data_IF_411479292905
#
_entry.id   IF_411479292905
#
_cell.length_a   1.000
_cell.length_b   1.000
_cell.length_c   1.000
_cell.angle_alpha   90.00
_cell.angle_beta   90.00
_cell.angle_gamma   90.00
#
_symmetry.space_group_name_H-M   'P 1'
#
loop_
_entity.id
_entity.type
_entity.pdbx_description
1 polymer ?
#
# COMPACT_ATOMS: atom_id res chain seq x y z
N UNK A 1 29.06 -18.74 23.06
CA UNK A 1 29.63 -17.36 23.12
C UNK A 1 28.04 -17.84 24.23
N UNK A 2 28.19 -17.24 25.70
CA UNK A 2 27.26 -17.57 26.95
C UNK A 2 26.61 -16.03 27.35
N UNK A 3 25.39 -15.78 27.43
CA UNK A 3 24.70 -14.09 27.73
C UNK A 3 25.14 -14.34 29.24
N UNK A 4 24.77 -13.59 29.95
CA UNK A 4 25.07 -13.07 31.27
C UNK A 4 23.87 -13.91 32.42
N UNK A 5 22.81 -14.94 31.96
CA UNK A 5 21.77 -15.00 32.62
C UNK A 5 21.00 -16.26 32.83
N UNK A 6 21.97 -17.24 32.68
CA UNK A 6 22.27 -18.54 33.09
C UNK A 6 20.54 -19.28 32.80
N UNK A 7 19.95 -19.08 31.83
CA UNK A 7 19.34 -19.55 30.70
C UNK A 7 19.67 -20.01 29.84
N UNK A 8 19.68 -21.55 29.96
CA UNK A 8 19.71 -22.26 28.18
C UNK A 8 17.91 -22.26 28.14
N UNK A 9 17.67 -21.60 27.33
CA UNK A 9 16.60 -21.90 26.62
C UNK A 9 16.34 -22.55 25.47
N UNK A 10 16.09 -23.93 26.52
CA UNK A 10 15.95 -25.45 26.18
C UNK A 10 15.55 -25.27 24.64
N UNK A 11 16.30 -26.10 23.76
CA UNK A 11 16.60 -26.06 22.50
C UNK A 11 14.67 -26.62 21.88
N UNK A 12 14.16 -27.55 22.85
CA UNK A 12 13.04 -27.97 22.85
C UNK A 12 11.29 -27.19 22.90
N UNK A 13 12.14 -25.72 23.24
CA UNK A 13 10.87 -24.91 23.53
C UNK A 13 11.01 -24.09 22.45
N UNK A 14 11.93 -23.62 21.88
CA UNK A 14 12.55 -22.24 21.26
C UNK A 14 11.84 -23.70 19.80
N UNK A 15 11.92 -24.90 19.37
CA UNK A 15 11.57 -25.71 18.62
C UNK A 15 10.16 -25.63 18.39
N UNK A 16 9.66 -26.24 19.46
CA UNK A 16 8.17 -25.79 19.73
C UNK A 16 7.43 -24.41 19.26
N UNK A 17 8.23 -23.31 19.70
CA UNK A 17 7.70 -22.09 19.61
C UNK A 17 7.52 -21.74 17.57
N UNK A 18 8.63 -22.28 17.48
CA UNK A 18 8.92 -22.39 16.07
C UNK A 18 7.66 -23.32 14.68
N UNK A 19 7.39 -24.39 15.65
CA UNK A 19 6.84 -25.38 15.10
C UNK A 19 5.21 -25.05 15.22
N UNK A 20 4.76 -24.42 16.20
CA UNK A 20 3.69 -23.18 16.32
C UNK A 20 3.43 -22.18 15.31
N UNK A 21 4.35 -21.87 15.58
CA UNK A 21 4.72 -20.15 14.23
C UNK A 21 4.00 -20.74 12.84
N UNK A 22 5.01 -22.07 12.67
CA UNK A 22 4.97 -22.62 10.90
C UNK A 22 3.28 -22.72 11.19
N UNK A 23 3.14 -24.28 11.87
CA UNK A 23 1.83 -24.44 11.75
C UNK A 23 0.75 -23.13 11.56
N UNK A 24 0.78 -22.43 12.77
CA UNK A 24 0.21 -20.92 12.49
C UNK A 24 0.01 -20.92 11.50
N UNK A 25 1.47 -20.31 10.55
CA UNK A 25 1.73 -19.66 9.46
C UNK A 25 1.21 -20.05 8.00
N UNK A 26 0.67 -22.09 8.44
CA UNK A 26 1.04 -22.36 7.23
C UNK A 26 -1.17 -22.51 7.14
N UNK A 27 -1.69 -22.64 8.67
CA UNK A 27 -3.16 -22.30 9.05
C UNK A 27 -3.34 -21.00 8.43
N UNK A 28 -2.89 -19.90 8.50
CA UNK A 28 -3.43 -18.61 7.70
C UNK A 28 -3.05 -18.35 6.78
N UNK A 29 -1.86 -19.39 5.85
CA UNK A 29 -1.65 -19.19 4.58
C UNK A 29 -3.17 -20.23 4.00
N UNK A 30 -3.64 -21.04 4.90
CA UNK A 30 -4.86 -21.81 4.49
C UNK A 30 -6.03 -21.96 4.64
N UNK A 31 -5.88 -20.73 5.83
CA UNK A 31 -7.49 -20.30 6.26
C UNK A 31 -7.96 -19.18 5.52
N UNK A 32 -7.06 -18.32 4.46
CA UNK A 32 -7.54 -17.23 3.72
C UNK A 32 -7.22 -18.36 2.19
N UNK A 33 -8.83 -18.64 1.73
CA UNK A 33 -8.56 -19.81 1.12
C UNK A 33 -7.66 -18.99 -0.35
N UNK A 34 -6.59 -19.86 -1.37
CA UNK A 34 -6.09 -19.45 -1.60
C UNK A 34 -6.40 -18.15 -3.08
N UNK A 35 -6.16 -17.02 -2.48
CA UNK A 35 -6.95 -16.10 -3.47
C UNK A 35 -5.80 -16.15 -4.63
N UNK A 36 -6.83 -16.08 -5.89
CA UNK A 36 -6.22 -16.33 -6.93
C UNK A 36 -5.47 -15.26 -7.57
N UNK A 37 -5.21 -15.22 -9.02
CA UNK A 37 -5.00 -13.59 -9.66
C UNK A 37 -5.85 -12.94 -9.75
N UNK A 38 -6.97 -13.78 -9.96
CA UNK A 38 -7.70 -13.01 -10.47
C UNK A 38 -8.91 -12.31 -9.05
N UNK A 39 -9.30 -13.27 -8.05
CA UNK A 39 -9.52 -12.25 -6.52
C UNK A 39 -8.87 -11.20 -6.52
N UNK A 40 -7.13 -11.09 -6.24
CA UNK A 40 -6.66 -9.55 -6.28
C UNK A 40 -6.20 -9.02 -7.11
N UNK A 41 -6.88 -9.16 -8.63
CA UNK A 41 -7.21 -8.26 -9.53
C UNK A 41 -8.24 -7.66 -9.38
N UNK A 42 -9.44 -8.57 -9.00
CA UNK A 42 -10.95 -8.10 -8.79
C UNK A 42 -11.00 -6.73 -7.40
N UNK A 43 -10.25 -7.38 -6.44
CA UNK A 43 -10.22 -6.57 -5.29
C UNK A 43 -9.46 -5.28 -5.75
N UNK A 44 -8.52 -4.83 -6.41
CA UNK A 44 -7.92 -4.08 -6.73
C UNK A 44 -9.25 -3.10 -7.47
N UNK A 45 -9.68 -3.71 -8.26
CA UNK A 45 -10.65 -2.90 -9.47
C UNK A 45 -12.17 -2.24 -8.73
N UNK A 46 -12.20 -3.49 -7.66
CA UNK A 46 -13.42 -2.93 -6.58
C UNK A 46 -13.11 -2.18 -5.76
N UNK A 47 -11.96 -1.96 -5.33
CA UNK A 47 -11.58 -0.67 -4.16
C UNK A 47 -10.91 0.48 -5.18
N UNK A 48 -10.93 0.94 -6.53
CA UNK A 48 -10.61 1.79 -7.45
C UNK A 48 -12.22 2.57 -7.38
N UNK A 49 -13.24 1.45 -7.88
CA UNK A 49 -14.74 1.98 -7.48
C UNK A 49 -14.85 2.50 -6.58
N UNK A 50 -14.82 2.01 -5.47
CA UNK A 50 -15.22 2.58 -4.10
C UNK A 50 -14.41 3.78 -3.74
N UNK A 51 -13.08 4.00 -4.05
CA UNK A 51 -12.42 5.19 -4.60
C UNK A 51 -13.04 6.09 -5.20
N UNK A 52 -13.38 5.94 -6.61
CA UNK A 52 -13.66 6.57 -7.50
C UNK A 52 -15.53 7.27 -7.17
N UNK A 53 -16.33 6.66 -6.14
CA UNK A 53 -17.43 7.02 -6.01
C UNK A 53 -17.07 7.94 -4.37
N UNK A 54 -16.26 7.68 -3.90
CA UNK A 54 -16.19 8.69 -2.74
C UNK A 54 -15.85 10.34 -3.13
N UNK A 55 -14.67 10.38 -3.94
CA UNK A 55 -14.17 11.11 -5.16
C UNK A 55 -15.19 12.55 -5.39
N UNK A 56 -16.16 11.03 -6.08
CA UNK A 56 -17.39 12.13 -6.68
C UNK A 56 -18.25 12.43 -5.83
N UNK A 57 -18.35 11.48 -4.50
CA UNK A 57 -19.34 12.63 -3.25
C UNK A 57 -18.75 13.40 -2.58
N UNK A 58 -17.05 13.27 -2.56
CA UNK A 58 -16.40 14.50 -1.97
C UNK A 58 -16.57 14.65 -0.49
N UNK A 59 -16.66 13.06 0.18
CA UNK A 59 -16.79 12.92 2.08
C UNK A 59 -15.77 13.05 2.38
N UNK A 60 -14.58 13.27 2.04
CA UNK A 60 -13.39 12.85 2.32
C UNK A 60 -12.73 14.65 2.48
N UNK A 61 -13.68 15.64 2.23
CA UNK A 61 -12.62 16.83 2.23
C UNK A 61 -11.69 16.98 1.48
N UNK A 62 -11.22 16.83 0.04
CA UNK A 62 -10.35 16.44 -0.39
C UNK A 62 -10.37 18.32 -1.14
N UNK A 63 -8.82 19.13 -1.35
CA UNK A 63 -9.27 19.91 -1.92
C UNK A 63 -8.58 19.79 -3.95
N UNK A 64 -9.25 20.50 -4.53
CA UNK A 64 -9.20 20.01 -6.41
C UNK A 64 -7.73 19.20 -6.78
N UNK A 65 -7.11 19.68 -6.15
CA UNK A 65 -5.36 18.82 -6.39
C UNK A 65 -4.95 17.66 -5.71
N UNK A 66 -5.70 17.30 -4.53
CA UNK A 66 -5.50 16.32 -3.96
C UNK A 66 -6.74 15.46 -4.43
N UNK A 67 -7.78 15.71 -4.93
CA UNK A 67 -8.44 14.79 -5.75
C UNK A 67 -8.04 14.54 -7.36
N UNK A 68 -7.71 15.58 -8.12
CA UNK A 68 -6.41 15.01 -9.08
C UNK A 68 -5.93 14.04 -8.91
N UNK A 69 -4.67 14.24 -8.29
CA UNK A 69 -3.56 13.34 -7.87
C UNK A 69 -4.33 11.95 -6.92
N UNK A 70 -5.87 12.05 -6.63
CA UNK A 70 -5.77 10.53 -6.09
C UNK A 70 -7.05 9.65 -7.43
N UNK A 71 -7.60 10.75 -7.74
CA UNK A 71 -8.04 10.12 -9.18
C UNK A 71 -7.21 9.45 -10.06
N UNK A 72 -5.75 10.30 -10.01
CA UNK A 72 -4.46 9.45 -11.09
C UNK A 72 -4.07 7.83 -10.41
N UNK A 73 -4.66 7.83 -8.98
CA UNK A 73 -3.91 6.68 -8.49
C UNK A 73 -4.91 5.22 -8.54
N UNK A 74 -6.69 6.06 -8.19
CA UNK A 74 -7.40 5.21 -8.42
C UNK A 74 -7.48 4.85 -10.27
N UNK A 75 -7.12 5.80 -11.59
CA UNK A 75 -6.93 5.00 -12.31
C UNK A 75 -6.17 4.20 -13.00
N UNK A 76 -5.27 4.38 -11.95
CA UNK A 76 -3.70 3.38 -12.26
C UNK A 76 -4.13 1.71 -11.91
N UNK A 77 -4.98 1.84 -10.45
CA UNK A 77 -4.80 0.97 -10.20
C UNK A 77 -5.77 -0.11 -10.89
N UNK A 78 -6.84 0.93 -11.69
CA UNK A 78 -7.99 -0.02 -12.31
C UNK A 78 -7.51 -0.36 -13.50
N UNK A 79 -6.71 -0.02 -14.57
CA UNK A 79 -6.03 -0.13 -15.58
C UNK A 79 -4.64 -1.03 -15.43
N UNK A 80 -4.51 -0.99 -14.31
CA UNK A 80 -2.83 -2.37 -14.40
C UNK A 80 -3.65 -3.37 -13.16
N UNK A 81 -5.01 -3.31 -12.63
CA UNK A 81 -5.82 -4.50 -11.64
C UNK A 81 -4.26 -4.56 -10.69
N UNK A 82 -4.14 -3.82 -10.31
CA UNK A 82 -3.23 -3.80 -9.18
C UNK A 82 -3.57 -3.09 -8.04
N UNK A 83 -3.46 -3.35 -6.58
CA UNK A 83 -3.59 -2.70 -5.10
C UNK A 83 -2.30 -1.46 -5.01
N UNK A 84 -1.30 -2.17 -5.74
CA UNK A 84 0.29 -1.14 -5.55
C UNK A 84 0.37 -0.94 -6.75
N UNK A 85 0.61 0.55 -6.97
CA UNK A 85 0.56 1.42 -8.45
C UNK A 85 2.02 2.41 -8.03
N UNK A 86 2.81 1.58 -9.02
CA UNK A 86 3.77 2.71 -9.15
C UNK A 86 3.48 4.08 -9.71
N UNK A 87 4.01 5.14 -8.89
CA UNK A 87 3.41 6.32 -8.79
C UNK A 87 4.30 7.61 -9.40
N UNK A 88 5.29 7.12 -10.52
CA UNK A 88 6.58 8.63 -10.58
C UNK A 88 5.51 9.75 -10.91
N UNK A 89 6.58 11.02 -10.22
CA UNK A 89 5.95 12.08 -9.49
C UNK A 89 5.62 13.28 -10.87
N UNK A 90 6.55 12.88 -12.36
CA UNK A 90 6.08 13.41 -13.36
C UNK A 90 4.88 12.88 -13.78
N UNK A 91 4.41 11.89 -13.86
CA UNK A 91 3.32 11.38 -14.72
C UNK A 91 2.12 11.47 -13.71
N UNK A 92 1.98 12.11 -12.23
CA UNK A 92 1.03 12.18 -11.43
C UNK A 92 0.63 13.90 -11.51
N UNK A 93 2.05 14.39 -12.15
CA UNK A 93 2.23 16.31 -11.95
C UNK A 93 1.93 16.42 -13.33
N UNK A 94 1.25 15.57 -14.06
CA UNK A 94 1.33 16.06 -15.76
C UNK A 94 -0.20 15.80 -15.55
N UNK A 95 -0.64 14.84 -15.01
CA UNK A 95 -2.45 14.25 -14.73
C UNK A 95 -2.91 15.23 -13.79
N UNK A 96 -3.03 15.69 -12.43
CA UNK A 96 -2.47 16.51 -12.27
C UNK A 96 -2.45 18.37 -12.36
N UNK A 97 -1.93 18.40 -13.25
CA UNK A 97 -1.68 19.73 -13.96
C UNK A 97 -0.86 20.77 -12.64
N UNK A 98 -0.24 20.05 -11.87
CA UNK A 98 0.47 20.80 -10.69
C UNK A 98 2.18 21.06 -11.32
N UNK A 99 2.71 21.42 -10.49
CA UNK A 99 3.86 20.88 -10.39
C UNK A 99 4.55 19.74 -10.09
N UNK A 100 5.73 19.29 -10.26
CA UNK A 100 6.37 17.90 -9.43
C UNK A 100 6.07 18.06 -8.25
N UNK A 101 7.07 19.29 -7.94
CA UNK A 101 7.25 19.01 -5.86
C UNK A 101 5.51 18.97 -5.18
N UNK A 102 4.87 19.51 -5.60
CA UNK A 102 3.27 19.81 -5.45
C UNK A 102 2.75 18.53 -5.44
N UNK A 103 2.81 17.54 -6.83
CA UNK A 103 2.35 16.31 -6.33
C UNK A 103 2.86 15.28 -5.83
N UNK A 104 4.01 15.40 -4.93
CA UNK A 104 4.84 14.40 -4.46
C UNK A 104 4.81 14.90 -2.91
N UNK A 105 4.24 16.20 -2.92
CA UNK A 105 3.66 16.56 -1.77
C UNK A 105 2.63 16.22 -1.25
N UNK A 106 1.56 16.38 -1.85
CA UNK A 106 0.30 15.69 -2.04
C UNK A 106 0.32 14.23 -2.00
N UNK A 107 0.76 13.67 -2.99
CA UNK A 107 1.45 12.33 -2.55
C UNK A 107 1.49 11.98 -1.47
N UNK A 108 2.47 12.99 -0.22
CA UNK A 108 2.70 12.31 0.75
C UNK A 108 1.80 12.46 2.10
N UNK A 109 1.14 13.59 1.88
CA UNK A 109 0.15 14.37 2.73
C UNK A 109 -1.39 13.25 2.72
N UNK A 110 -1.49 12.98 1.60
CA UNK A 110 -2.91 11.89 1.12
C UNK A 110 -2.34 10.27 1.76
N UNK A 111 -0.83 10.43 1.91
CA UNK A 111 -0.64 8.99 2.48
C UNK A 111 -0.51 9.43 4.41
N UNK A 112 -0.01 10.44 4.63
CA UNK A 112 -0.03 10.59 6.08
C UNK A 112 -1.78 10.94 6.40
N UNK A 113 -2.43 10.93 5.48
CA UNK A 113 -4.37 11.34 6.38
C UNK A 113 -4.27 9.66 6.08
N UNK A 114 -3.65 8.74 5.87
CA UNK A 114 -4.05 7.73 5.79
C UNK A 114 -5.40 7.54 4.35
N UNK A 115 -5.29 8.16 3.28
CA UNK A 115 -6.07 7.58 2.60
C UNK A 115 -5.36 7.12 1.48
N UNK A 116 -4.14 7.12 1.42
CA UNK A 116 -2.94 6.23 0.82
C UNK A 116 -2.39 5.63 1.53
N UNK A 117 -1.85 4.06 1.02
CA UNK A 117 -0.58 3.57 1.65
C UNK A 117 0.54 3.69 1.10
N UNK A 118 1.59 3.92 1.55
CA UNK A 118 3.05 3.97 0.69
C UNK A 118 3.96 2.60 0.93
N UNK A 119 3.68 2.41 0.15
CA UNK A 119 4.77 1.10 -0.16
C UNK A 119 6.16 0.93 0.02
N UNK A 120 6.11 2.17 -0.81
CA UNK A 120 7.73 2.37 -1.23
C UNK A 120 8.04 3.81 -1.35
N UNK A 121 9.19 4.25 -0.68
CA UNK A 121 9.25 5.74 -0.88
C UNK A 121 9.89 6.27 -2.40
N UNK A 122 10.23 5.01 -3.34
CA UNK A 122 11.09 4.91 -4.01
C UNK A 122 12.50 5.98 -3.61
N UNK A 123 13.51 5.22 -4.67
CA UNK A 123 15.22 5.88 -4.58
C UNK A 123 15.65 6.03 -5.43
N UNK A 124 16.60 7.24 -5.53
CA UNK A 124 17.53 7.57 -6.62
C UNK A 124 18.89 6.96 -5.92
N UNK A 125 18.66 6.51 -8.00
CA UNK A 125 20.17 5.63 -7.75
C UNK A 125 21.10 7.02 -8.27
N UNK A 126 22.59 6.25 -8.26
CA UNK A 126 23.95 6.77 -8.45
C UNK A 126 24.00 7.58 -9.65
N UNK A 127 23.27 6.74 -10.73
CA UNK A 127 23.48 7.11 -12.10
C UNK A 127 22.48 7.86 -12.88
N UNK A 128 21.31 8.77 -11.95
CA UNK A 128 20.61 9.63 -11.77
C UNK A 128 19.08 8.73 -12.71
N UNK A 129 19.16 7.27 -12.65
CA UNK A 129 18.07 6.70 -12.60
C UNK A 129 16.82 6.19 -11.11
N UNK A 130 15.58 6.32 -11.44
CA UNK A 130 15.09 6.74 -9.88
C UNK A 130 14.09 5.85 -9.99
N UNK A 131 13.93 4.97 -9.22
CA UNK A 131 12.65 4.09 -8.52
C UNK A 131 11.61 5.14 -8.67
N UNK A 132 10.71 5.36 -8.82
CA UNK A 132 9.47 5.99 -8.30
C UNK A 132 8.77 5.21 -7.44
N UNK A 133 8.15 6.24 -6.59
CA UNK A 133 7.42 5.62 -5.39
C UNK A 133 6.10 4.71 -5.60
N UNK A 134 5.77 3.72 -4.67
CA UNK A 134 4.65 2.62 -4.80
C UNK A 134 3.89 3.51 -3.74
N UNK A 135 2.40 3.10 -4.22
CA UNK A 135 1.13 3.60 -3.35
C UNK A 135 -0.02 2.32 -3.42
N UNK A 136 -0.76 2.13 -2.51
CA UNK A 136 -2.43 1.54 -2.75
C UNK A 136 -3.33 2.61 -2.30
N UNK A 137 -4.17 2.02 -3.04
CA UNK A 137 -5.42 3.15 -2.21
C UNK A 137 -5.59 2.52 -0.66
N UNK A 138 -5.74 3.36 0.00
CA UNK A 138 -6.33 2.67 1.35
C UNK A 138 -7.58 1.71 1.32
N UNK A 139 -7.96 1.09 2.88
CA UNK A 139 -9.21 0.35 2.28
C UNK A 139 -10.19 1.46 2.70
N UNK A 140 -11.18 2.18 1.86
CA UNK A 140 -12.46 2.90 2.27
C UNK A 140 -13.29 2.49 3.67
N UNK A 141 -13.17 1.26 3.61
CA UNK A 141 -14.39 0.49 4.80
C UNK A 141 -13.63 0.20 6.24
N UNK A 142 -12.28 0.57 6.21
CA UNK A 142 -11.15 0.19 7.35
C UNK A 142 -11.07 1.37 8.39
N UNK A 143 -11.85 2.57 7.92
CA UNK A 143 -12.16 3.83 8.76
C UNK A 143 -13.48 3.74 9.57
N UNK A 144 -12.91 2.99 11.06
CA UNK A 144 -14.00 3.24 11.89
C UNK A 144 -13.91 1.95 13.33
N UNK A 145 -13.02 2.23 13.94
CA UNK A 145 -12.84 1.84 15.64
C UNK A 145 -12.13 3.05 15.73
#
# INVERSE_FOLDING_TARGET
>A
MIRRDGRHSSMPAAYKQLRKAWSTGVANARDVGARTIDDLRAEAVERAYLWSDRLVDGTDGLSAVETAVMSYVVEEAERRQMLRVTCPGRAVAERAQVPHRTAARTLKSLSDRGLLVRCSAGRRGADGSGKAATYALSDPLSGGT
#
